data_IF_990481843012
#
_entry.id   IF_990481843012
#
_cell.length_a   1.000
_cell.length_b   1.000
_cell.length_c   1.000
_cell.angle_alpha   90.00
_cell.angle_beta   90.00
_cell.angle_gamma   90.00
#
_symmetry.space_group_name_H-M   'P 1'
#
loop_
_entity.id
_entity.type
_entity.pdbx_description
1 polymer ?
#
# COMPACT_ATOMS: atom_id res chain seq x y z
N UNK A 1 -38.43 17.43 9.70
CA UNK A 1 -37.23 18.50 9.46
C UNK A 1 -36.72 18.11 11.04
N UNK A 2 -35.68 16.95 11.47
CA UNK A 2 -35.07 17.05 12.05
C UNK A 2 -33.66 17.72 12.62
N UNK A 3 -32.99 18.64 13.07
CA UNK A 3 -31.90 19.32 12.57
C UNK A 3 -30.78 18.31 13.20
N UNK A 4 -29.56 18.30 12.23
CA UNK A 4 -28.75 17.61 12.69
C UNK A 4 -27.91 18.01 13.98
N UNK A 5 -27.72 16.87 14.84
CA UNK A 5 -27.57 17.02 16.16
C UNK A 5 -26.00 17.71 16.02
N UNK A 6 -25.88 18.82 16.63
CA UNK A 6 -24.16 19.29 17.18
C UNK A 6 -24.04 18.37 17.88
N UNK A 7 -22.89 17.71 18.00
CA UNK A 7 -21.88 16.94 18.86
C UNK A 7 -20.87 17.72 19.04
N UNK A 8 -20.82 17.99 20.81
CA UNK A 8 -19.85 19.74 20.90
C UNK A 8 -18.55 19.22 21.17
N UNK A 9 -17.45 18.24 20.68
CA UNK A 9 -16.54 17.67 21.29
C UNK A 9 -15.76 18.22 19.67
N UNK A 10 -16.20 18.23 18.66
CA UNK A 10 -14.73 18.68 17.80
C UNK A 10 -14.89 19.80 16.92
N UNK A 11 -13.59 20.60 16.83
CA UNK A 11 -13.10 21.97 16.55
C UNK A 11 -13.83 21.99 14.71
N UNK A 12 -13.94 22.94 14.26
CA UNK A 12 -14.94 23.48 13.03
C UNK A 12 -14.00 22.46 12.14
N UNK A 13 -12.53 22.56 11.90
CA UNK A 13 -11.77 22.07 11.40
C UNK A 13 -11.72 20.24 11.16
N UNK A 14 -12.35 19.46 12.60
CA UNK A 14 -12.54 18.47 12.32
C UNK A 14 -13.79 17.95 12.06
N UNK A 15 -14.69 18.92 12.02
CA UNK A 15 -16.23 18.70 11.33
C UNK A 15 -16.20 18.94 9.72
N UNK A 16 -14.92 19.40 9.62
CA UNK A 16 -14.99 19.83 8.00
C UNK A 16 -14.10 18.25 6.87
N UNK A 17 -12.83 18.03 8.29
CA UNK A 17 -12.36 16.54 7.82
C UNK A 17 -13.19 15.69 7.76
N UNK A 18 -14.17 15.31 8.70
CA UNK A 18 -14.99 14.61 9.36
C UNK A 18 -16.39 14.25 7.68
N UNK A 19 -16.36 15.66 7.37
CA UNK A 19 -17.25 15.89 6.20
C UNK A 19 -16.55 15.51 4.82
N UNK A 20 -15.59 15.65 4.98
CA UNK A 20 -14.65 14.91 3.52
C UNK A 20 -14.41 13.41 3.32
N UNK A 21 -14.26 13.35 4.81
CA UNK A 21 -14.12 11.43 4.61
C UNK A 21 -15.57 11.37 4.47
N UNK A 22 -16.74 11.30 4.97
CA UNK A 22 -17.97 11.22 4.56
C UNK A 22 -18.03 11.00 3.23
N UNK A 23 -17.83 12.31 2.45
CA UNK A 23 -18.46 12.77 0.79
C UNK A 23 -17.13 11.55 0.04
N UNK A 24 -15.93 11.39 0.56
CA UNK A 24 -15.04 10.32 -0.09
C UNK A 24 -15.95 8.86 -0.01
N UNK A 25 -16.19 8.54 0.91
CA UNK A 25 -16.41 7.38 0.92
C UNK A 25 -17.76 7.19 0.31
N UNK A 26 -19.05 7.72 0.07
CA UNK A 26 -19.80 7.54 -0.95
C UNK A 26 -19.39 7.91 -1.63
N UNK A 27 -18.71 8.68 -2.51
CA UNK A 27 -18.20 9.18 -3.67
C UNK A 27 -17.48 7.63 -4.47
N UNK A 28 -16.36 6.82 -3.40
CA UNK A 28 -15.65 5.66 -3.86
C UNK A 28 -16.94 4.45 -3.88
N UNK A 29 -17.54 4.31 -2.50
CA UNK A 29 -18.42 3.64 -2.58
C UNK A 29 -19.21 2.53 -3.86
N UNK A 30 -19.46 2.83 -4.69
CA UNK A 30 -19.89 2.22 -6.43
C UNK A 30 -18.99 1.80 -6.98
N UNK A 31 -17.85 2.17 -6.79
CA UNK A 31 -16.33 1.74 -7.71
C UNK A 31 -15.68 0.76 -6.40
N UNK A 32 -15.35 0.94 -5.37
CA UNK A 32 -15.09 -0.28 -4.47
C UNK A 32 -16.46 -1.63 -4.78
N UNK A 33 -17.14 -0.85 -4.14
CA UNK A 33 -18.24 -2.29 -4.64
C UNK A 33 -18.36 -3.30 -5.88
N UNK A 34 -18.51 -2.51 -7.36
CA UNK A 34 -18.71 -2.87 -8.47
C UNK A 34 -16.70 -3.64 -8.74
N UNK A 35 -15.84 -2.83 -8.55
CA UNK A 35 -14.43 -3.43 -9.01
C UNK A 35 -13.76 -4.38 -7.45
N UNK A 36 -14.77 -4.99 -6.72
CA UNK A 36 -14.19 -5.67 -4.93
C UNK A 36 -13.04 -5.17 -4.93
N UNK A 37 -13.00 -3.87 -4.62
CA UNK A 37 -11.65 -3.30 -4.05
C UNK A 37 -11.95 -3.39 -2.73
N UNK A 38 -10.76 -4.14 -2.25
CA UNK A 38 -10.71 -4.03 -0.46
C UNK A 38 -9.53 -2.96 0.04
N UNK A 39 -8.43 -2.75 -0.74
CA UNK A 39 -7.56 -1.63 -0.41
C UNK A 39 -7.25 -0.89 -0.83
N UNK A 40 -7.30 0.74 -0.57
CA UNK A 40 -7.73 2.07 -1.13
C UNK A 40 -7.05 2.91 -0.74
N UNK A 41 -6.89 4.12 -1.24
CA UNK A 41 -6.78 5.71 -0.66
C UNK A 41 -7.88 6.22 -0.57
N UNK A 42 -8.30 6.44 0.85
CA UNK A 42 -9.73 6.94 1.55
C UNK A 42 -9.42 8.89 1.02
N UNK A 43 -8.33 9.04 1.34
CA UNK A 43 -8.07 10.57 1.71
C UNK A 43 -6.62 10.84 1.41
N UNK A 44 -6.18 11.74 0.74
CA UNK A 44 -4.83 12.33 0.58
C UNK A 44 -4.79 14.01 0.55
N UNK A 45 -4.90 14.58 1.54
CA UNK A 45 -4.47 16.16 1.64
C UNK A 45 -5.58 16.74 1.09
N UNK A 46 -6.31 16.21 1.23
CA UNK A 46 -7.66 16.92 0.29
C UNK A 46 -7.94 18.10 0.76
N UNK A 47 -7.75 18.74 1.96
CA UNK A 47 -7.76 19.90 2.67
C UNK A 47 -6.70 20.34 3.03
N UNK A 48 -6.13 21.48 3.31
CA UNK A 48 -4.60 22.15 3.61
C UNK A 48 -4.18 21.67 4.89
N UNK A 49 -5.31 22.28 5.56
CA UNK A 49 -4.65 21.65 7.29
C UNK A 49 -4.49 20.22 7.70
N UNK A 50 -5.16 19.76 6.92
CA UNK A 50 -4.83 18.14 7.26
C UNK A 50 -4.21 17.25 6.23
N UNK A 51 -3.06 17.57 6.17
CA UNK A 51 -1.59 17.13 5.49
C UNK A 51 -1.45 15.51 5.83
N UNK A 52 -2.55 14.58 5.67
CA UNK A 52 -2.52 13.35 5.72
C UNK A 52 -3.08 12.40 4.55
N UNK A 53 -2.04 11.52 4.39
CA UNK A 53 -2.95 10.28 3.44
C UNK A 53 -3.60 9.25 4.58
N UNK A 54 -5.06 8.59 3.91
CA UNK A 54 -5.52 7.53 5.25
C UNK A 54 -6.03 6.36 3.56
N UNK A 55 -4.89 5.54 4.06
CA UNK A 55 -5.36 3.97 3.30
C UNK A 55 -5.90 3.44 4.24
N UNK A 56 -6.79 2.74 3.54
CA UNK A 56 -7.86 1.13 3.89
C UNK A 56 -6.87 -0.03 3.23
N UNK A 57 -7.00 -0.72 4.19
CA UNK A 57 -6.95 -2.28 3.87
C UNK A 57 -7.80 -3.07 5.20
N UNK A 58 -8.83 -3.95 3.88
CA UNK A 58 -9.90 -4.40 4.21
C UNK A 58 -9.56 -6.05 3.81
N UNK A 59 -9.37 -6.89 5.51
CA UNK A 59 -9.88 -8.42 4.70
C UNK A 59 -10.81 -8.78 5.67
N UNK A 60 -10.50 -9.83 6.80
CA UNK A 60 -11.55 -9.95 7.75
C UNK A 60 -11.30 -9.53 8.85
N UNK A 61 -10.77 -8.58 8.85
CA UNK A 61 -10.37 -7.10 9.73
C UNK A 61 -10.64 -5.97 8.23
N UNK A 62 -10.53 -4.65 9.09
CA UNK A 62 -10.06 -3.61 8.55
C UNK A 62 -8.71 -2.66 9.03
N UNK A 63 -7.81 -2.42 8.48
CA UNK A 63 -7.07 -1.69 9.12
C UNK A 63 -6.54 -0.55 8.00
N UNK A 64 -6.13 0.68 8.98
CA UNK A 64 -6.16 1.59 8.35
C UNK A 64 -4.93 2.31 8.93
N UNK A 65 -4.07 3.04 7.24
CA UNK A 65 -2.57 3.65 7.89
C UNK A 65 -2.64 4.56 7.61
N UNK A 66 -2.20 5.91 8.43
CA UNK A 66 -2.03 7.31 7.96
C UNK A 66 -1.00 7.92 8.04
N UNK A 67 -0.59 8.10 6.91
CA UNK A 67 0.58 9.06 6.54
C UNK A 67 0.67 10.39 6.86
N UNK A 68 1.26 11.19 8.23
CA UNK A 68 1.41 12.29 7.68
C UNK A 68 2.42 13.11 6.65
N UNK A 69 2.18 14.14 6.00
CA UNK A 69 3.54 14.84 5.42
C UNK A 69 3.80 15.94 6.23
N UNK A 70 5.06 15.64 6.49
CA UNK A 70 5.72 16.79 7.09
C UNK A 70 5.08 17.99 7.17
N UNK A 71 4.92 19.02 7.73
CA UNK A 71 3.91 20.13 7.15
C UNK A 71 5.66 21.30 7.03
N UNK A 72 5.22 21.83 6.29
CA UNK A 72 6.18 23.17 6.07
C UNK A 72 6.76 23.79 7.76
N UNK A 73 8.38 23.84 7.05
CA UNK A 73 8.57 25.21 8.52
C UNK A 73 7.69 26.57 8.75
N UNK A 74 7.51 26.53 8.21
CA UNK A 74 6.55 27.97 8.65
C UNK A 74 5.36 27.99 9.36
N UNK A 75 4.75 26.34 9.52
CA UNK A 75 4.00 25.98 10.01
C UNK A 75 4.28 25.78 11.34
N UNK A 76 3.19 26.22 12.66
CA UNK A 76 3.36 26.05 13.46
C UNK A 76 3.14 24.44 14.32
N UNK A 77 4.50 23.62 14.76
CA UNK A 77 4.17 22.74 15.29
C UNK A 77 3.21 22.41 15.89
N UNK A 78 2.87 22.88 16.91
CA UNK A 78 1.97 22.78 18.10
C UNK A 78 0.72 22.47 17.22
N UNK A 79 0.08 23.10 16.32
CA UNK A 79 -1.21 23.45 15.44
C UNK A 79 -0.66 22.13 14.41
N UNK A 80 -0.11 21.43 13.92
CA UNK A 80 0.23 20.44 13.35
C UNK A 80 0.07 19.19 13.79
N UNK A 81 0.79 19.04 14.71
CA UNK A 81 0.60 17.90 16.25
C UNK A 81 -0.93 18.34 16.35
N UNK A 82 -2.18 19.06 16.66
CA UNK A 82 -3.08 18.53 16.61
C UNK A 82 -4.12 18.84 15.74
N UNK A 83 -3.75 18.82 14.62
CA UNK A 83 -4.49 18.68 13.59
C UNK A 83 -4.25 17.18 13.40
N UNK A 84 -3.23 16.78 13.24
CA UNK A 84 -2.85 15.41 13.31
C UNK A 84 -3.69 14.24 13.92
N UNK A 85 -3.48 14.83 15.96
CA UNK A 85 -4.35 14.25 16.42
C UNK A 85 -6.13 14.32 16.27
N UNK A 86 -6.41 15.17 15.40
CA UNK A 86 -7.72 15.02 15.30
C UNK A 86 -8.54 14.52 13.72
N UNK A 87 -7.37 14.31 12.80
CA UNK A 87 -7.48 13.25 11.79
C UNK A 87 -7.35 12.00 12.41
N UNK A 88 -6.50 11.68 12.78
CA UNK A 88 -6.46 10.27 13.46
C UNK A 88 -7.84 10.05 14.24
N UNK A 89 -8.34 10.74 15.28
CA UNK A 89 -9.57 10.49 15.95
C UNK A 89 -10.70 10.13 15.50
N UNK A 90 -10.65 11.25 14.22
CA UNK A 90 -11.91 11.65 13.27
C UNK A 90 -12.21 10.59 12.19
N UNK A 91 -10.68 9.68 12.02
CA UNK A 91 -10.61 8.89 11.08
C UNK A 91 -11.13 7.44 11.76
N UNK A 92 -10.90 7.05 12.60
CA UNK A 92 -11.30 5.98 14.07
C UNK A 92 -12.81 6.24 13.84
N UNK A 93 -13.23 7.32 14.42
CA UNK A 93 -14.84 7.24 14.56
C UNK A 93 -15.44 6.86 13.20
N UNK A 94 -14.78 7.56 12.12
CA UNK A 94 -15.77 7.53 10.69
C UNK A 94 -15.54 5.84 10.63
N UNK A 95 -14.75 5.36 10.47
CA UNK A 95 -14.40 3.73 10.18
C UNK A 95 -14.86 3.29 10.65
N UNK A 96 -14.74 3.41 12.24
CA UNK A 96 -15.54 2.27 13.46
C UNK A 96 -14.65 1.26 13.53
N UNK A 97 -13.32 1.95 13.86
CA UNK A 97 -11.94 1.10 14.05
C UNK A 97 -11.54 1.02 15.53
N UNK A 98 -11.01 -0.26 16.00
CA UNK A 98 -10.19 0.31 17.02
C UNK A 98 -9.15 0.15 17.33
N UNK A 99 -8.19 1.13 17.93
CA UNK A 99 -6.61 1.62 17.83
C UNK A 99 -5.90 0.88 17.34
N UNK A 100 -6.47 -0.53 18.11
CA UNK A 100 -4.80 -1.55 17.32
C UNK A 100 -5.35 -1.45 16.03
N UNK A 101 -6.00 -1.09 15.24
CA UNK A 101 -6.48 -1.23 13.64
C UNK A 101 -6.04 0.10 12.94
N UNK A 102 -5.35 0.94 14.04
CA UNK A 102 -4.93 2.15 13.16
C UNK A 102 -3.56 2.31 13.64
N UNK A 103 -2.91 2.48 12.08
CA UNK A 103 -0.90 2.64 12.36
C UNK A 103 -1.47 4.45 11.33
N UNK A 104 0.02 5.04 12.49
CA UNK A 104 0.40 6.31 12.20
C UNK A 104 1.64 6.22 11.92
N UNK A 105 2.02 6.93 10.83
CA UNK A 105 3.51 7.04 10.13
C UNK A 105 3.79 8.95 10.05
N UNK A 106 4.95 9.38 10.44
CA UNK A 106 5.36 10.50 9.93
C UNK A 106 6.18 10.25 8.26
N UNK A 107 5.76 10.68 7.41
CA UNK A 107 6.50 10.38 5.76
C UNK A 107 7.71 11.48 5.64
N UNK A 108 8.63 11.93 6.20
CA UNK A 108 9.51 12.31 5.85
C UNK A 108 10.67 11.62 4.98
N UNK A 109 10.99 12.85 4.10
CA UNK A 109 11.55 12.76 2.84
C UNK A 109 13.17 12.12 3.28
N UNK A 110 13.78 11.30 2.77
CA UNK A 110 14.59 10.07 2.82
C UNK A 110 15.04 10.19 1.33
N UNK A 111 16.30 10.47 1.87
CA UNK A 111 16.97 10.71 0.39
C UNK A 111 18.73 8.88 0.65
N UNK A 112 18.33 8.25 -0.43
CA UNK A 112 19.16 7.40 -0.32
C UNK A 112 19.02 5.96 -0.08
N UNK A 113 20.00 5.50 0.33
CA UNK A 113 19.86 4.23 1.13
C UNK A 113 18.74 4.05 2.16
N UNK A 114 18.47 5.22 2.99
CA UNK A 114 17.80 5.30 4.06
C UNK A 114 16.38 4.73 4.00
N UNK A 115 15.92 4.57 2.74
CA UNK A 115 14.27 3.91 2.05
C UNK A 115 14.26 2.94 2.66
N UNK A 116 15.18 1.72 2.56
CA UNK A 116 15.11 0.93 2.72
C UNK A 116 15.85 0.33 4.34
N UNK A 117 15.61 1.43 5.07
CA UNK A 117 16.15 0.71 6.53
C UNK A 117 14.88 0.80 7.34
N UNK A 118 14.21 -0.34 8.02
CA UNK A 118 13.51 -1.09 8.90
C UNK A 118 13.38 0.02 10.22
N UNK A 119 12.37 0.28 10.23
CA UNK A 119 11.34 1.05 11.29
C UNK A 119 11.50 0.84 12.60
N UNK A 120 11.21 -0.46 13.10
CA UNK A 120 10.85 -1.42 13.92
C UNK A 120 10.86 -2.75 13.70
N UNK A 121 11.11 -3.69 14.36
CA UNK A 121 10.83 -5.32 14.87
C UNK A 121 10.05 -6.10 15.14
N UNK A 122 8.59 -5.56 15.13
CA UNK A 122 7.76 -6.47 15.88
C UNK A 122 7.41 -7.32 14.51
N UNK A 123 7.77 -7.37 13.54
CA UNK A 123 7.61 -8.59 12.49
C UNK A 123 6.06 -8.84 12.37
N UNK A 124 5.11 -7.85 12.62
CA UNK A 124 3.18 -7.90 12.19
C UNK A 124 3.17 -8.08 11.21
N UNK A 125 3.02 -9.07 10.25
CA UNK A 125 2.14 -9.08 8.76
C UNK A 125 0.72 -9.67 8.80
N UNK A 126 0.45 -8.43 7.84
CA UNK A 126 -1.52 -8.75 8.31
C UNK A 126 -1.41 -9.05 6.17
N UNK A 127 -2.55 -10.01 5.96
CA UNK A 127 -2.56 -10.81 4.82
C UNK A 127 -4.05 -9.73 4.69
N UNK A 128 -3.91 -9.17 3.17
CA UNK A 128 -5.07 -7.99 2.81
C UNK A 128 -5.31 -9.05 1.06
N UNK A 129 -6.47 -7.98 0.73
CA UNK A 129 -6.67 -9.15 -0.58
C UNK A 129 -6.91 -7.93 -1.40
N UNK A 130 -6.18 -7.69 -2.66
CA UNK A 130 -6.18 -7.00 -4.04
C UNK A 130 -6.87 -8.10 -5.40
N UNK A 131 -7.88 -7.75 -6.06
CA UNK A 131 -7.90 -8.54 -7.41
C UNK A 131 -7.51 -10.13 -7.37
N UNK A 132 -8.33 -10.93 -6.33
CA UNK A 132 -8.19 -11.84 -5.74
C UNK A 132 -6.90 -12.51 -5.77
N UNK A 133 -6.31 -11.97 -5.40
CA UNK A 133 -5.18 -12.16 -4.83
C UNK A 133 -4.81 -11.42 -3.57
N UNK A 134 -4.20 -12.39 -2.40
CA UNK A 134 -4.01 -12.41 -0.82
C UNK A 134 -1.99 -11.45 -0.98
N UNK A 135 -2.08 -10.63 -0.39
CA UNK A 135 -0.82 -9.85 -0.37
C UNK A 135 -0.23 -9.60 1.16
N UNK A 136 0.78 -9.82 2.20
CA UNK A 136 1.02 -9.68 3.20
C UNK A 136 1.33 -8.53 3.14
N UNK A 137 1.34 -7.29 4.09
CA UNK A 137 1.47 -5.90 4.59
C UNK A 137 1.91 -5.81 5.94
N UNK A 138 3.02 -4.99 6.43
CA UNK A 138 3.25 -4.48 7.39
C UNK A 138 3.14 -2.92 7.36
N UNK A 139 2.58 -2.47 8.28
CA UNK A 139 2.19 -1.57 8.89
C UNK A 139 3.20 -0.60 9.59
N UNK A 140 4.20 -1.17 10.36
CA UNK A 140 4.63 -0.91 11.93
C UNK A 140 6.36 -0.54 11.16
N UNK A 141 6.63 -2.02 10.67
CA UNK A 141 8.68 -2.52 10.11
C UNK A 141 9.55 -1.39 9.36
N UNK A 142 8.34 -1.35 8.73
CA UNK A 142 9.07 -0.28 7.04
C UNK A 142 8.26 1.01 7.22
N UNK A 143 8.82 1.59 5.77
CA UNK A 143 8.47 3.14 5.35
C UNK A 143 7.24 2.42 4.78
N UNK A 144 7.05 1.65 3.89
CA UNK A 144 6.34 1.71 3.21
C UNK A 144 5.11 0.28 3.48
N UNK A 145 4.00 0.22 3.28
CA UNK A 145 2.52 -0.97 3.31
C UNK A 145 3.57 -2.55 2.97
N UNK A 146 3.94 -2.43 2.06
CA UNK A 146 4.29 -4.21 1.23
C UNK A 146 3.38 -3.77 -0.14
N UNK A 147 2.32 -2.95 -0.19
CA UNK A 147 1.72 -2.91 -1.41
C UNK A 147 1.26 -1.12 -1.89
N UNK A 148 1.56 -1.30 -3.30
CA UNK A 148 1.33 -0.18 -3.73
C UNK A 148 0.11 -0.37 -4.13
N UNK A 149 -1.17 1.37 -3.90
CA UNK A 149 -2.32 1.17 -4.17
C UNK A 149 -2.65 1.96 -5.63
N UNK A 150 -1.71 2.30 -5.90
CA UNK A 150 -1.83 2.91 -7.01
C UNK A 150 -1.41 2.51 -8.07
N UNK A 151 -0.52 1.30 -8.24
CA UNK A 151 -0.73 0.15 -9.52
C UNK A 151 -1.13 -0.66 -9.69
N UNK A 152 -2.34 -0.94 -8.87
CA UNK A 152 -3.30 -1.79 -9.08
C UNK A 152 -3.51 -2.14 -10.79
N UNK A 153 -3.79 -0.89 -11.24
CA UNK A 153 -4.29 -1.14 -12.63
C UNK A 153 -3.57 -1.59 -13.47
N UNK A 154 -2.11 -1.72 -13.07
CA UNK A 154 -1.11 -1.89 -14.22
C UNK A 154 -0.68 -3.38 -13.20
N UNK A 155 -0.86 -3.75 -12.26
CA UNK A 155 -0.77 -5.21 -11.74
C UNK A 155 -1.72 -6.17 -12.58
N UNK A 156 -3.13 -4.98 -12.92
CA UNK A 156 -4.20 -6.56 -13.39
C UNK A 156 -3.72 -6.43 -14.60
N UNK A 157 -3.57 -4.99 -15.75
CA UNK A 157 -2.55 -5.45 -16.79
C UNK A 157 -1.79 -6.42 -16.94
N UNK A 158 -0.52 -6.20 -16.12
CA UNK A 158 0.13 -7.75 -16.15
C UNK A 158 -0.31 -8.88 -15.99
N UNK A 159 -1.20 -9.28 -15.68
CA UNK A 159 -1.82 -10.17 -14.85
C UNK A 159 -2.76 -10.98 -16.67
N UNK A 160 -3.48 -10.05 -16.72
CA UNK A 160 -3.94 -9.81 -18.19
C UNK A 160 -3.25 -10.31 -19.62
N UNK A 161 -1.96 -10.12 -19.53
CA UNK A 161 -0.66 -10.06 -20.27
C UNK A 161 0.06 -10.99 -20.18
N UNK A 162 0.16 -11.54 -19.19
CA UNK A 162 0.94 -12.68 -18.86
C UNK A 162 0.65 -14.52 -19.15
N UNK A 163 -0.57 -14.38 -20.15
CA UNK A 163 -0.73 -15.79 -20.16
C UNK A 163 0.29 -16.41 -20.92
N UNK A 164 1.18 -17.77 -20.65
CA UNK A 164 1.96 -18.29 -21.79
C UNK A 164 3.42 -17.51 -21.60
N UNK A 165 3.14 -16.66 -21.48
CA UNK A 165 4.37 -15.70 -21.25
C UNK A 165 5.41 -16.16 -20.29
N UNK A 166 6.82 -15.84 -20.59
CA UNK A 166 8.04 -15.67 -19.23
C UNK A 166 7.98 -14.34 -18.99
N UNK A 167 7.96 -14.08 -17.63
CA UNK A 167 7.82 -12.36 -17.05
C UNK A 167 8.84 -11.83 -16.29
N UNK A 168 9.47 -11.05 -16.43
CA UNK A 168 10.59 -10.30 -15.59
C UNK A 168 9.95 -9.36 -14.84
N UNK A 169 10.22 -9.16 -13.85
CA UNK A 169 10.02 -8.43 -12.95
C UNK A 169 11.11 -7.73 -12.08
N UNK A 170 11.80 -6.07 -12.60
CA UNK A 170 12.90 -5.55 -12.51
C UNK A 170 12.49 -4.66 -11.20
N UNK A 171 13.20 -4.69 -10.33
CA UNK A 171 12.70 -3.80 -9.16
C UNK A 171 11.74 -4.37 -7.71
N UNK A 172 11.90 -5.76 -8.18
CA UNK A 172 10.75 -6.24 -8.40
C UNK A 172 9.69 -5.92 -6.43
N UNK A 173 10.63 -5.43 -5.70
CA UNK A 173 9.77 -5.09 -4.60
C UNK A 173 9.32 -6.30 -3.68
N UNK A 174 8.30 -5.96 -2.99
CA UNK A 174 7.73 -7.51 -2.57
C UNK A 174 7.03 -8.70 -3.27
N UNK A 175 6.89 -8.39 -4.80
CA UNK A 175 6.45 -9.54 -6.18
C UNK A 175 5.29 -9.54 -6.10
N UNK A 176 4.41 -8.05 -5.66
CA UNK A 176 3.18 -7.68 -6.29
C UNK A 176 2.78 -8.18 -7.44
N UNK A 177 3.68 -7.23 -8.53
CA UNK A 177 3.41 -7.95 -9.91
C UNK A 177 3.46 -9.16 -10.17
N UNK A 178 4.74 -9.62 -9.83
CA UNK A 178 5.06 -11.17 -9.97
C UNK A 178 3.73 -12.35 -9.44
N UNK A 179 3.41 -11.82 -8.16
CA UNK A 179 1.82 -12.64 -8.05
C UNK A 179 0.82 -12.32 -9.20
N UNK A 180 0.40 -11.28 -10.03
CA UNK A 180 -0.49 -11.35 -11.04
C UNK A 180 -0.51 -11.90 -12.22
N UNK A 181 1.32 -11.31 -12.46
CA UNK A 181 2.01 -12.40 -13.81
C UNK A 181 1.79 -14.02 -13.23
N UNK A 182 1.86 -14.40 -12.29
CA UNK A 182 1.89 -16.11 -11.84
C UNK A 182 0.28 -16.04 -12.37
N UNK A 183 -0.30 -15.71 -11.48
CA UNK A 183 -2.08 -15.69 -11.49
C UNK A 183 -3.00 -15.88 -12.84
N UNK A 184 -1.60 -14.83 -13.71
CA UNK A 184 -2.59 -14.83 -15.18
C UNK A 184 -2.02 -15.76 -15.98
N UNK A 185 -1.19 -16.89 -15.83
CA UNK A 185 -0.93 -17.95 -16.21
C UNK A 185 0.63 -17.84 -16.64
N UNK A 186 1.51 -16.97 -16.60
CA UNK A 186 2.76 -16.72 -16.90
C UNK A 186 3.39 -18.23 -16.83
N UNK A 187 4.17 -18.67 -17.87
CA UNK A 187 4.88 -19.90 -17.09
C UNK A 187 5.99 -20.12 -16.37
N UNK A 188 6.60 -18.76 -16.54
CA UNK A 188 7.80 -18.70 -15.73
C UNK A 188 7.79 -17.22 -15.06
N UNK A 189 8.10 -17.12 -14.38
CA UNK A 189 8.57 -15.28 -13.66
C UNK A 189 10.19 -15.28 -13.03
N UNK A 190 10.61 -14.35 -13.37
CA UNK A 190 11.59 -13.43 -12.60
C UNK A 190 11.48 -12.63 -11.78
N UNK A 191 12.09 -12.36 -10.99
CA UNK A 191 11.76 -11.15 -10.07
C UNK A 191 13.06 -10.71 -9.69
N UNK A 192 13.70 -9.64 -9.94
CA UNK A 192 14.97 -9.07 -9.62
C UNK A 192 14.46 -7.96 -8.92
N UNK A 193 15.76 -7.86 -7.57
CA UNK A 193 15.77 -6.70 -6.39
C UNK A 193 16.82 -6.81 -5.68
N UNK A 194 17.72 -5.80 -5.63
CA UNK A 194 18.58 -5.97 -4.64
C UNK A 194 18.83 -6.30 -3.06
N UNK A 195 17.16 -5.98 -2.68
CA UNK A 195 16.86 -5.95 -1.20
C UNK A 195 16.40 -7.59 -0.85
N UNK A 196 17.48 -8.25 -0.43
CA UNK A 196 17.04 -9.80 0.50
C UNK A 196 15.51 -9.82 0.84
N UNK A 197 15.43 -8.77 1.46
CA UNK A 197 14.06 -8.50 2.92
C UNK A 197 13.16 -8.37 1.46
N UNK A 198 13.02 -7.68 0.80
CA UNK A 198 12.26 -7.48 -0.09
C UNK A 198 11.65 -8.87 -0.71
N UNK A 199 12.83 -9.43 -1.22
CA UNK A 199 12.89 -10.56 -2.14
C UNK A 199 12.30 -12.26 -1.06
N UNK A 200 12.54 -11.88 0.45
CA UNK A 200 12.11 -12.65 1.12
C UNK A 200 10.61 -12.76 1.78
N UNK A 201 10.11 -10.94 1.39
CA UNK A 201 8.75 -10.84 1.28
C UNK A 201 8.00 -11.21 0.20
N UNK A 202 8.70 -11.10 -1.06
CA UNK A 202 7.96 -11.64 -2.66
C UNK A 202 8.01 -13.17 -2.42
N UNK A 203 8.79 -14.09 -2.18
CA UNK A 203 8.40 -15.21 -1.77
C UNK A 203 7.56 -15.56 -0.67
N UNK A 204 7.25 -15.29 0.01
CA UNK A 204 6.07 -15.20 1.17
C UNK A 204 5.09 -14.86 0.87
N UNK A 205 4.66 -13.76 -0.33
CA UNK A 205 3.75 -13.41 -1.39
C UNK A 205 3.42 -14.50 -2.41
N UNK A 206 3.98 -14.84 -3.19
CA UNK A 206 3.70 -16.30 -4.04
C UNK A 206 3.37 -17.58 -2.87
N UNK A 207 3.91 -18.12 -2.14
CA UNK A 207 3.59 -19.11 -1.38
C UNK A 207 2.21 -18.95 -0.93
N UNK A 208 1.45 -17.63 -0.44
CA UNK A 208 0.41 -16.82 -0.09
C UNK A 208 -0.62 -17.53 -1.22
N UNK A 209 -0.66 -17.21 -2.11
CA UNK A 209 -1.39 -17.44 -3.26
C UNK A 209 -0.74 -18.69 -4.27
N UNK A 210 -0.45 -19.46 -3.55
CA UNK A 210 -0.01 -21.12 -3.94
C UNK A 210 1.13 -20.89 -5.21
N UNK A 211 1.83 -20.21 -5.71
CA UNK A 211 3.44 -19.68 -6.44
C UNK A 211 4.38 -20.18 -6.05
N UNK A 212 4.43 -21.52 -5.18
CA UNK A 212 6.30 -21.36 -4.42
C UNK A 212 6.87 -22.38 -5.32
N UNK A 213 6.44 -22.89 -6.86
CA UNK A 213 7.00 -23.77 -7.51
C UNK A 213 8.53 -22.90 -7.98
N UNK A 214 9.33 -23.68 -8.99
CA UNK A 214 10.80 -23.47 -8.92
C UNK A 214 11.01 -22.75 -10.58
N UNK A 215 9.55 -22.64 -11.07
CA UNK A 215 9.54 -21.59 -12.24
C UNK A 215 9.42 -20.07 -12.11
N UNK A 216 9.02 -19.78 -10.58
CA UNK A 216 9.06 -18.81 -9.86
C UNK A 216 10.28 -18.39 -9.41
N UNK A 217 11.52 -17.69 -9.89
CA UNK A 217 12.59 -16.87 -9.46
C UNK A 217 12.61 -15.68 -9.02
N UNK A 218 12.57 -15.75 -7.59
CA UNK A 218 13.66 -14.66 -7.03
C UNK A 218 15.42 -14.32 -7.31
N UNK A 219 15.54 -13.45 -7.22
CA UNK A 219 16.67 -13.32 -7.96
C UNK A 219 17.93 -11.70 -7.40
N UNK A 220 18.64 -11.96 -6.05
CA UNK A 220 18.94 -10.86 -5.40
C UNK A 220 20.72 -10.08 -6.31
N UNK A 221 20.06 -9.32 -6.63
CA UNK A 221 20.91 -8.60 -7.91
C UNK A 221 20.59 -6.87 -8.17
N UNK A 222 21.64 -6.06 -8.49
CA UNK A 222 21.33 -4.74 -9.36
C UNK A 222 20.50 -4.94 -10.24
N UNK A 223 19.63 -5.03 -10.90
CA UNK A 223 18.87 -5.24 -12.02
C UNK A 223 19.43 -4.47 -13.15
N UNK A 224 20.31 -3.39 -13.40
CA UNK A 224 21.18 -3.01 -14.50
C UNK A 224 22.05 -3.88 -14.95
N UNK A 225 23.07 -4.24 -13.77
CA UNK A 225 24.06 -5.10 -13.62
C UNK A 225 23.55 -6.86 -14.29
N UNK A 226 22.17 -7.15 -13.64
CA UNK A 226 21.35 -8.26 -14.33
C UNK A 226 21.29 -8.37 -15.50
N UNK A 227 20.56 -7.05 -15.73
CA UNK A 227 20.22 -7.03 -17.68
C UNK A 227 21.68 -7.52 -18.47
N UNK A 228 22.79 -6.46 -17.84
CA UNK A 228 23.77 -6.37 -19.08
C UNK A 228 24.33 -8.10 -18.61
N UNK A 229 24.43 -8.61 -18.10
CA UNK A 229 24.91 -9.83 -17.74
C UNK A 229 24.03 -10.96 -18.77
N UNK A 230 22.65 -10.54 -18.88
CA UNK A 230 21.73 -11.60 -19.61
C UNK A 230 21.21 -11.45 -20.62
N UNK A 231 21.86 -9.88 -21.28
CA UNK A 231 21.20 -9.20 -22.34
C UNK A 231 21.93 -10.81 -23.46
N UNK A 232 20.83 -10.78 -24.25
CA UNK A 232 20.87 -11.74 -25.32
C UNK A 232 20.96 -13.45 -25.24
N UNK A 233 21.11 -13.93 -23.45
CA UNK A 233 20.45 -15.07 -23.05
C UNK A 233 19.10 -15.41 -22.81
N UNK A 234 18.65 -14.54 -22.59
CA UNK A 234 17.09 -15.00 -22.09
C UNK A 234 15.97 -14.39 -23.05
N UNK A 235 15.06 -14.34 -23.46
CA UNK A 235 13.72 -13.04 -23.82
C UNK A 235 12.25 -13.76 -22.91
N UNK A 236 12.42 -12.48 -22.61
CA UNK A 236 10.64 -12.43 -21.72
C UNK A 236 9.86 -12.03 -22.63
N UNK A 237 8.89 -12.62 -22.58
CA UNK A 237 7.17 -12.08 -23.30
C UNK A 237 6.96 -10.95 -23.06
N UNK A 238 7.29 -10.48 -21.71
CA UNK A 238 6.77 -9.70 -20.42
C UNK A 238 7.52 -9.14 -19.81
N UNK A 239 7.59 -8.01 -19.53
CA UNK A 239 8.62 -7.03 -18.78
C UNK A 239 8.16 -6.05 -18.10
#
# INVERSE_FOLDING_TARGET
MTAPTHNPTHSDGAQMFANRLHKNLRHLGRWLKRGHIHCYRLYDADIPEYAVAVDVYQSEQRWVHIQEYEAPRHVDAGKAQARLREAVAVTRQILEIPEQQLFLKVRRQQKGKAQYRKLGARGQFHSVQEGGNRFLVNFSDYLDTGLFLDHRITRAMVGQLAAGRDFLNLFAYTGSATVYAARGGATSTTSVDMSKTYLDWAGRNMELNGFGGREHRLVQANCLEWLERHAGQHHFGLI
#
